data_IF_161577608293
#
_entry.id   IF_161577608293
#
_cell.length_a   1.000
_cell.length_b   1.000
_cell.length_c   1.000
_cell.angle_alpha   90.00
_cell.angle_beta   90.00
_cell.angle_gamma   90.00
#
_symmetry.space_group_name_H-M   'P 1'
#
loop_
_entity.id
_entity.type
_entity.pdbx_description
1 polymer ?
#
# COMPACT_ATOMS: atom_id res chain seq x y z
N UNK A 1 3.51 -9.33 20.42
CA UNK A 1 3.89 -7.72 21.73
C UNK A 1 5.02 -7.91 22.16
N UNK A 2 5.71 -9.02 22.19
CA UNK A 2 7.33 -8.78 22.83
C UNK A 2 7.96 -8.01 21.41
N UNK A 3 7.73 -8.39 20.30
CA UNK A 3 8.53 -7.30 19.18
C UNK A 3 7.87 -5.97 19.33
N UNK A 4 6.97 -5.47 19.43
CA UNK A 4 6.49 -4.31 19.59
C UNK A 4 6.70 -3.48 20.79
N UNK A 5 6.94 -3.83 22.31
CA UNK A 5 7.39 -3.61 23.32
C UNK A 5 8.88 -3.70 23.17
N UNK A 6 9.73 -3.99 22.31
CA UNK A 6 11.53 -4.36 22.67
C UNK A 6 11.50 -2.90 21.58
N UNK A 7 11.00 -2.44 20.84
CA UNK A 7 11.35 -1.77 19.69
C UNK A 7 10.51 0.09 19.96
N UNK A 8 10.69 0.29 20.99
CA UNK A 8 10.12 2.10 21.32
C UNK A 8 9.77 2.78 19.59
N UNK A 9 9.16 3.45 19.76
CA UNK A 9 8.83 4.39 18.23
C UNK A 9 8.24 2.79 17.25
N UNK A 10 7.42 1.86 17.44
CA UNK A 10 7.04 1.07 16.53
C UNK A 10 5.63 2.00 16.48
N UNK A 11 5.16 2.13 15.33
CA UNK A 11 4.31 2.05 14.84
C UNK A 11 3.01 1.37 14.19
N UNK A 12 3.72 -0.35 13.61
CA UNK A 12 2.93 -1.18 12.99
C UNK A 12 3.67 -2.07 13.42
N UNK A 13 3.28 -3.16 14.01
CA UNK A 13 3.89 -5.08 14.06
C UNK A 13 2.99 -5.70 13.16
N UNK A 14 3.77 -6.08 12.08
CA UNK A 14 2.93 -7.35 11.31
C UNK A 14 3.59 -8.46 11.63
N UNK A 15 3.63 -9.80 10.84
CA UNK A 15 4.08 -11.04 10.73
C UNK A 15 4.28 -11.58 9.38
N UNK A 16 3.59 -12.94 9.59
CA UNK A 16 4.10 -13.47 8.52
C UNK A 16 2.68 -13.77 7.98
N UNK A 17 2.15 -13.81 6.61
CA UNK A 17 0.98 -14.09 6.25
C UNK A 17 1.15 -14.89 5.36
N UNK A 18 0.19 -16.33 5.70
CA UNK A 18 0.22 -17.07 4.69
C UNK A 18 -1.12 -17.45 3.86
N UNK A 19 -1.33 -17.90 2.32
CA UNK A 19 -2.08 -17.92 1.66
C UNK A 19 -2.70 -19.16 2.49
N UNK A 20 -4.27 -18.98 2.68
CA UNK A 20 -5.20 -20.09 3.52
C UNK A 20 -5.23 -21.23 2.54
N UNK A 21 -5.39 -21.09 1.26
CA UNK A 21 -5.52 -22.52 0.51
C UNK A 21 -4.15 -23.37 0.35
N UNK A 22 -3.04 -22.57 0.68
CA UNK A 22 -1.60 -22.86 0.93
C UNK A 22 -0.71 -22.65 2.33
N UNK A 23 -1.05 -23.36 3.03
CA UNK A 23 -0.98 -22.68 4.28
C UNK A 23 0.47 -22.42 5.06
N UNK A 24 1.50 -23.33 4.05
CA UNK A 24 3.45 -23.27 3.80
C UNK A 24 3.71 -22.35 3.34
N UNK A 25 2.90 -21.51 2.24
CA UNK A 25 3.49 -20.21 1.01
C UNK A 25 2.80 -19.19 1.82
N UNK A 26 4.37 -18.43 1.72
CA UNK A 26 3.72 -16.78 2.31
C UNK A 26 2.73 -16.16 0.83
N UNK A 27 1.97 -15.59 1.62
CA UNK A 27 1.26 -14.51 0.74
C UNK A 27 2.19 -13.54 0.82
N UNK A 28 2.75 -12.47 1.82
CA UNK A 28 3.71 -11.71 2.22
C UNK A 28 4.63 -11.66 3.47
N UNK A 29 5.54 -10.97 4.15
CA UNK A 29 6.46 -11.07 5.18
C UNK A 29 6.25 -9.37 5.72
N UNK A 30 5.86 -9.13 3.99
CA UNK A 30 6.01 -7.14 4.55
C UNK A 30 6.70 -6.97 2.85
N UNK A 31 6.35 -5.54 3.01
CA UNK A 31 7.21 -4.86 1.56
C UNK A 31 8.25 -4.48 2.02
N UNK A 32 9.50 -4.82 0.50
CA UNK A 32 10.34 -3.63 0.54
C UNK A 32 10.21 -2.07 0.17
N UNK A 33 11.32 -1.43 -0.25
CA UNK A 33 11.49 0.39 -0.30
C UNK A 33 11.11 0.28 -1.86
N UNK A 34 11.13 1.10 -2.51
CA UNK A 34 11.44 1.28 -4.01
C UNK A 34 12.02 2.49 -4.03
N UNK A 35 12.61 2.52 -5.15
CA UNK A 35 13.55 4.28 -5.14
C UNK A 35 12.37 5.40 -5.90
N UNK A 36 11.31 4.81 -7.19
CA UNK A 36 10.27 5.33 -8.31
C UNK A 36 9.19 4.87 -7.02
N UNK A 37 8.46 4.03 -6.98
CA UNK A 37 7.47 3.66 -6.47
C UNK A 37 7.21 3.91 -4.66
N UNK A 38 8.17 4.55 -3.97
CA UNK A 38 8.56 4.43 -2.62
C UNK A 38 8.22 3.09 -2.00
N UNK A 39 6.89 2.64 -2.40
CA UNK A 39 6.58 1.43 -1.80
C UNK A 39 6.83 0.00 -2.76
N UNK A 40 7.59 -1.29 -2.25
CA UNK A 40 7.66 -1.88 -3.46
C UNK A 40 7.34 -3.01 -3.35
N UNK A 41 7.92 -4.04 -3.83
CA UNK A 41 7.21 -5.46 -3.77
C UNK A 41 6.72 -6.41 -2.39
N UNK A 42 6.04 -7.45 -2.39
CA UNK A 42 5.94 -7.78 -1.42
C UNK A 42 7.00 -8.94 -1.20
N UNK A 43 7.89 -9.07 -0.09
CA UNK A 43 8.69 -9.52 -0.20
C UNK A 43 8.12 -11.20 0.37
N UNK A 44 8.90 -12.39 0.21
CA UNK A 44 8.66 -13.80 0.79
C UNK A 44 7.52 -14.38 -0.39
N UNK A 45 6.75 -13.75 -1.36
CA UNK A 45 5.54 -13.84 -2.07
C UNK A 45 5.59 -15.04 -2.75
N UNK A 46 5.15 -16.22 -2.31
CA UNK A 46 4.78 -17.42 -3.44
C UNK A 46 6.14 -18.49 -3.06
N UNK A 47 7.08 -17.58 -1.85
CA UNK A 47 7.80 -18.82 -0.83
C UNK A 47 7.46 -19.51 -0.17
N UNK A 48 7.75 -20.88 -0.14
CA UNK A 48 7.56 -21.57 0.97
C UNK A 48 8.36 -21.22 1.98
N UNK A 49 7.86 -21.21 3.47
CA UNK A 49 8.27 -21.16 4.61
C UNK A 49 8.88 -22.38 5.31
N UNK A 50 10.22 -21.73 4.88
CA UNK A 50 11.52 -22.81 5.58
C UNK A 50 12.48 -22.10 6.80
N UNK A 51 11.79 -21.24 7.63
CA UNK A 51 12.40 -20.65 8.05
C UNK A 51 13.07 -19.24 8.09
N UNK A 52 13.42 -18.96 6.18
CA UNK A 52 14.41 -17.76 6.11
C UNK A 52 13.95 -16.90 6.69
N UNK A 53 12.71 -16.66 6.82
CA UNK A 53 12.09 -15.28 8.17
C UNK A 53 12.06 -15.59 9.49
N UNK A 54 12.25 -16.16 10.05
CA UNK A 54 12.62 -16.51 11.45
C UNK A 54 13.39 -15.65 12.35
N UNK A 55 14.00 -14.77 12.14
CA UNK A 55 14.10 -13.45 12.58
C UNK A 55 13.18 -11.87 12.45
N UNK A 56 12.83 -11.15 13.41
CA UNK A 56 12.47 -9.97 13.88
C UNK A 56 13.50 -8.61 13.17
N UNK A 57 12.54 -8.34 12.15
CA UNK A 57 13.62 -7.29 11.54
C UNK A 57 12.16 -5.74 11.06
N UNK A 58 12.98 -4.67 10.94
CA UNK A 58 12.12 -3.52 10.53
C UNK A 58 12.07 -3.44 8.92
N UNK A 59 10.94 -3.05 8.42
CA UNK A 59 10.33 -3.28 7.68
C UNK A 59 10.39 -2.05 6.82
N UNK A 60 10.48 -1.66 5.32
CA UNK A 60 10.59 -0.88 4.73
C UNK A 60 8.72 -0.04 5.03
N UNK A 61 7.82 -1.48 4.36
CA UNK A 61 6.45 -1.44 4.48
C UNK A 61 5.92 -2.75 4.71
N UNK A 62 4.00 -2.75 5.32
CA UNK A 62 3.67 -3.84 5.21
C UNK A 62 2.29 -3.44 4.42
N UNK A 63 1.50 -4.72 4.80
CA UNK A 63 0.03 -4.96 4.02
C UNK A 63 -0.69 -5.01 5.15
N UNK A 64 -2.01 -4.00 5.15
CA UNK A 64 -3.15 -3.82 5.70
C UNK A 64 -4.00 -5.28 6.62
N UNK A 65 -2.67 -6.63 6.40
CA UNK A 65 -3.76 -7.95 6.23
C UNK A 65 -4.00 -7.96 7.87
N UNK A 66 -3.46 -7.32 8.87
CA UNK A 66 -3.40 -7.88 10.21
C UNK A 66 -2.32 -7.04 10.92
N UNK A 67 -2.17 -5.97 11.99
CA UNK A 67 -1.44 -5.37 12.52
C UNK A 67 -1.85 -5.58 13.90
N UNK A 68 -0.64 -5.69 14.76
CA UNK A 68 -1.08 -4.41 16.06
C UNK A 68 -0.38 -3.20 15.59
N UNK A 69 -1.19 -1.98 16.42
CA UNK A 69 -0.92 -0.54 16.19
C UNK A 69 -0.38 0.40 17.69
N UNK A 70 0.66 0.78 17.20
CA UNK A 70 0.48 2.02 18.63
C UNK A 70 -0.10 3.05 18.73
N UNK A 71 -1.09 2.85 19.88
CA UNK A 71 -1.99 4.35 20.04
C UNK A 71 -0.68 5.54 19.95
N UNK A 72 0.26 5.68 19.79
CA UNK A 72 1.16 6.70 20.04
C UNK A 72 0.64 7.32 18.48
N UNK A 73 1.40 6.03 17.25
CA UNK A 73 0.95 6.49 16.12
C UNK A 73 -0.20 7.39 16.04
N UNK A 74 -1.43 6.36 16.17
CA UNK A 74 -2.79 7.01 15.74
C UNK A 74 -3.11 8.31 16.72
N UNK A 75 -2.19 8.99 17.88
CA UNK A 75 -2.53 9.71 18.67
C UNK A 75 -2.11 11.14 17.41
N UNK A 76 -0.87 10.80 16.92
CA UNK A 76 -0.02 11.57 16.23
C UNK A 76 -0.45 11.79 14.75
N UNK A 77 -1.37 11.28 14.15
CA UNK A 77 -1.17 10.71 12.85
C UNK A 77 -2.83 11.29 12.16
N UNK A 78 -3.79 10.26 13.34
CA UNK A 78 -4.79 10.72 12.96
C UNK A 78 -5.49 9.15 12.34
N UNK A 79 -4.81 8.43 12.29
CA UNK A 79 -5.35 6.98 11.60
C UNK A 79 -5.74 6.82 10.22
N UNK A 80 -6.17 6.43 9.41
CA UNK A 80 -6.74 5.90 8.31
C UNK A 80 -7.38 7.55 7.97
N UNK A 81 -7.02 8.09 6.39
CA UNK A 81 -7.01 8.85 5.71
C UNK A 81 -8.82 8.80 5.08
N UNK A 82 -9.86 9.67 5.42
CA UNK A 82 -10.97 9.27 4.83
C UNK A 82 -11.52 9.80 3.78
N UNK A 83 -9.81 10.43 2.99
CA UNK A 83 -10.27 10.64 1.30
C UNK A 83 -10.04 9.51 0.83
N UNK A 84 -9.48 8.33 1.27
CA UNK A 84 -9.03 7.23 1.01
C UNK A 84 -10.31 5.50 1.12
N UNK A 85 -11.32 6.03 0.66
CA UNK A 85 -12.55 5.27 0.57
C UNK A 85 -12.12 3.17 0.71
N UNK A 86 -11.25 3.52 -0.53
CA UNK A 86 -10.53 1.76 -0.52
C UNK A 86 -8.82 2.19 -0.73
N UNK A 87 -8.42 1.08 -1.04
CA UNK A 87 -6.46 1.21 -1.30
C UNK A 87 -6.08 2.36 -1.04
N UNK A 88 -4.43 2.07 -0.56
CA UNK A 88 -3.86 3.11 -0.12
C UNK A 88 -4.19 3.32 0.90
N UNK A 89 -4.95 3.38 1.47
CA UNK A 89 -5.17 3.96 2.87
C UNK A 89 -4.43 3.87 4.33
N UNK A 90 -3.61 2.46 3.94
CA UNK A 90 -2.80 1.86 4.56
C UNK A 90 -1.39 2.46 4.51
N UNK A 91 -0.94 2.95 2.94
CA UNK A 91 -0.13 3.08 2.23
C UNK A 91 0.03 4.57 2.99
N UNK A 92 -0.99 5.63 2.83
CA UNK A 92 -0.95 7.01 3.33
C UNK A 92 -0.50 6.99 4.94
N UNK A 93 -0.68 5.78 5.52
CA UNK A 93 -0.93 5.95 7.44
C UNK A 93 0.59 5.75 7.45
N UNK A 94 1.31 4.51 6.57
CA UNK A 94 2.47 4.05 7.28
C UNK A 94 3.80 5.24 6.60
N UNK A 95 3.30 6.01 5.87
CA UNK A 95 3.55 7.25 5.23
C UNK A 95 4.07 8.52 6.04
N UNK A 96 3.32 8.98 6.51
CA UNK A 96 2.73 10.04 7.73
C UNK A 96 3.32 9.09 8.57
N UNK A 97 3.16 7.97 9.51
CA UNK A 97 4.07 7.49 10.39
C UNK A 97 5.69 7.28 10.28
N UNK A 98 6.10 7.36 9.18
CA UNK A 98 7.94 7.16 8.36
C UNK A 98 7.86 8.45 8.42
N UNK A 99 7.03 9.70 8.35
CA UNK A 99 7.70 11.49 8.54
C UNK A 99 7.43 11.58 9.75
N UNK A 100 7.06 11.28 10.67
CA UNK A 100 6.87 11.15 12.15
C UNK A 100 7.97 10.81 12.89
N UNK A 101 8.69 9.97 12.24
CA UNK A 101 10.00 9.00 13.09
C UNK A 101 9.56 7.79 13.50
N UNK A 102 8.09 7.13 13.07
CA UNK A 102 7.85 5.98 13.46
C UNK A 102 8.79 5.02 12.33
N UNK A 103 8.76 3.52 13.12
CA UNK A 103 8.46 1.95 12.56
C UNK A 103 7.80 1.03 12.49
N UNK A 104 8.27 0.05 11.51
CA UNK A 104 7.06 -0.86 11.12
C UNK A 104 7.84 -1.85 11.44
N UNK A 105 7.25 -3.04 12.44
CA UNK A 105 8.11 -4.31 12.72
C UNK A 105 7.86 -5.14 12.52
N UNK A 106 8.44 -6.52 12.07
CA UNK A 106 7.86 -7.47 11.92
C UNK A 106 8.28 -8.29 12.81
N UNK A 107 7.17 -8.87 13.47
CA UNK A 107 7.29 -10.19 14.37
C UNK A 107 7.52 -11.67 13.28
N UNK A 108 8.58 -12.30 13.73
CA UNK A 108 8.23 -13.44 12.73
C UNK A 108 7.20 -14.70 13.71
N UNK A 109 7.37 -14.57 14.80
CA UNK A 109 6.05 -15.43 15.81
C UNK A 109 4.68 -15.12 15.75
N UNK A 110 4.65 -13.87 14.94
CA UNK A 110 3.25 -13.78 14.29
C UNK A 110 3.09 -14.33 13.50
N UNK A 111 1.80 -15.07 13.00
CA UNK A 111 1.43 -15.51 12.00
C UNK A 111 -0.08 -15.68 11.86
N UNK A 112 -0.82 -15.49 10.43
CA UNK A 112 -2.22 -15.37 9.67
C UNK A 112 -2.05 -16.07 8.54
N UNK A 113 -3.06 -16.77 8.35
CA UNK A 113 -3.67 -17.25 6.94
C UNK A 113 -5.10 -16.30 6.47
N UNK A 114 -4.82 -15.80 5.47
CA UNK A 114 -5.03 -15.05 4.74
C UNK A 114 -6.46 -15.83 2.86
N UNK A 115 -7.24 -15.39 3.57
CA UNK A 115 -8.48 -15.63 2.48
C UNK A 115 -8.50 -14.41 1.28
N UNK A 116 -7.43 -14.78 0.63
CA UNK A 116 -7.69 -12.66 -0.61
C UNK A 116 -8.73 -12.95 -1.12
N UNK A 117 -9.22 -11.54 -1.52
CA UNK A 117 -10.02 -11.18 -2.49
C UNK A 117 -11.39 -11.42 -2.13
N UNK A 118 -11.89 -11.49 -0.95
CA UNK A 118 -13.51 -11.97 -0.42
C UNK A 118 -14.01 -11.12 -0.57
N UNK A 119 -13.82 -9.94 0.09
CA UNK A 119 -14.40 -8.64 -0.28
C UNK A 119 -15.22 -7.63 -1.44
N UNK A 120 -14.80 -7.49 -2.06
CA UNK A 120 -14.76 -6.61 -3.24
C UNK A 120 -14.53 -7.48 -4.72
N UNK A 121 -14.15 -8.90 -4.87
CA UNK A 121 -13.58 -9.10 -6.25
C UNK A 121 -12.93 -8.96 -7.00
N UNK A 122 -12.11 -9.32 -7.84
CA UNK A 122 -11.10 -9.26 -9.05
C UNK A 122 -11.60 -8.58 -10.06
N UNK A 123 -12.54 -8.19 -10.40
CA UNK A 123 -13.59 -7.85 -11.30
C UNK A 123 -13.86 -6.23 -10.66
N UNK A 124 -13.93 -5.71 -10.12
CA UNK A 124 -14.41 -4.25 -9.81
C UNK A 124 -13.73 -3.35 -9.87
N UNK A 125 -14.97 -2.45 -10.90
CA UNK A 125 -14.81 -1.74 -11.52
C UNK A 125 -14.42 -0.16 -10.39
N UNK A 126 -15.26 -0.19 -9.13
CA UNK A 126 -14.77 0.67 -8.14
C UNK A 126 -13.53 0.36 -7.55
N UNK A 127 -13.25 -0.64 -7.37
CA UNK A 127 -11.24 -1.18 -7.28
C UNK A 127 -10.48 -0.67 -8.38
N UNK A 128 -10.83 -0.71 -9.31
CA UNK A 128 -9.65 -0.07 -10.38
C UNK A 128 -9.99 1.17 -10.13
N UNK A 129 -11.02 1.98 -9.97
CA UNK A 129 -10.97 3.55 -9.96
C UNK A 129 -9.75 4.22 -8.90
N UNK A 130 -10.36 3.27 -7.49
CA UNK A 130 -9.51 3.27 -6.49
C UNK A 130 -7.77 3.09 -6.42
N UNK A 131 -7.67 1.97 -7.31
CA UNK A 131 -5.95 1.67 -7.29
C UNK A 131 -5.19 3.01 -8.84
N UNK A 132 -6.06 3.06 -9.82
CA UNK A 132 -5.46 3.93 -10.52
C UNK A 132 -5.05 5.74 -9.93
N UNK A 133 -6.32 6.22 -9.22
CA UNK A 133 -6.62 7.08 -7.88
C UNK A 133 -5.13 7.09 -6.72
N UNK A 134 -5.81 6.45 -5.67
CA UNK A 134 -5.23 6.43 -4.63
C UNK A 134 -4.10 6.78 -3.95
N UNK A 135 -3.27 5.46 -4.86
CA UNK A 135 -1.60 5.64 -4.22
C UNK A 135 -0.78 6.88 -4.99
N UNK A 136 -1.71 7.56 -6.29
CA UNK A 136 -1.22 8.58 -6.16
C UNK A 136 -0.93 9.79 -5.49
N UNK A 137 -2.15 9.75 -5.11
CA UNK A 137 -2.89 10.60 -3.93
C UNK A 137 -1.70 10.96 -2.86
N UNK A 138 -1.52 9.79 -2.26
CA UNK A 138 -0.95 8.95 -1.16
C UNK A 138 0.50 9.68 -1.24
N UNK A 139 0.93 9.73 -2.34
CA UNK A 139 2.55 9.91 -2.93
C UNK A 139 2.42 11.44 -2.94
N UNK A 140 1.63 12.20 -3.47
CA UNK A 140 1.33 13.60 -3.52
C UNK A 140 1.31 14.20 -2.05
N UNK A 141 0.62 13.79 -1.44
CA UNK A 141 0.70 14.28 -0.02
C UNK A 141 1.87 13.61 0.60
N UNK A 142 2.67 12.88 0.94
CA UNK A 142 3.76 12.54 1.77
C UNK A 142 5.22 12.43 0.67
N UNK A 143 5.18 12.69 -0.71
CA UNK A 143 6.36 12.52 -0.98
C UNK A 143 7.60 14.12 -1.49
N UNK A 144 8.52 13.86 -1.49
CA UNK A 144 9.00 14.91 -2.43
C UNK A 144 8.73 15.40 -3.74
N UNK A 145 9.39 16.48 -4.52
CA UNK A 145 8.55 16.96 -5.84
C UNK A 145 9.32 15.74 -7.04
N UNK A 146 10.65 15.26 -6.52
CA UNK A 146 11.25 14.37 -7.37
C UNK A 146 10.33 12.82 -7.19
N UNK A 147 9.94 12.66 -6.47
CA UNK A 147 9.47 11.18 -6.03
C UNK A 147 8.35 11.37 -6.42
N UNK A 148 7.22 12.75 -6.06
CA UNK A 148 5.89 12.99 -6.72
C UNK A 148 6.18 12.42 -8.47
N UNK A 149 6.92 13.32 -9.37
CA UNK A 149 6.80 13.28 -10.54
C UNK A 149 7.27 12.35 -11.14
N UNK A 150 8.58 11.37 -10.72
CA UNK A 150 8.86 10.00 -11.11
C UNK A 150 7.59 8.95 -11.14
N UNK A 151 6.74 9.18 -9.59
CA UNK A 151 5.66 7.95 -9.93
C UNK A 151 4.78 8.51 -10.56
N UNK A 152 4.01 9.61 -10.88
CA UNK A 152 3.05 10.09 -11.45
C UNK A 152 3.48 9.65 -12.99
N UNK A 153 4.81 10.03 -13.45
CA UNK A 153 5.26 9.71 -14.87
C UNK A 153 5.16 7.80 -15.04
N UNK A 154 5.81 7.12 -14.39
CA UNK A 154 5.59 5.80 -14.41
C UNK A 154 3.89 5.32 -14.24
N UNK A 155 3.58 5.52 -13.26
CA UNK A 155 2.12 5.21 -13.20
C UNK A 155 1.34 5.86 -14.05
N UNK A 156 1.17 7.09 -14.57
CA UNK A 156 0.54 7.30 -15.70
C UNK A 156 0.76 6.28 -17.10
N UNK A 157 2.60 6.33 -17.11
CA UNK A 157 2.37 5.03 -18.74
C UNK A 157 2.22 4.09 -18.31
N UNK A 158 2.19 3.62 -17.58
CA UNK A 158 2.20 2.10 -17.11
C UNK A 158 0.68 1.82 -17.33
N UNK A 159 -0.35 3.23 -16.64
CA UNK A 159 -2.26 2.85 -16.91
C UNK A 159 -2.34 2.84 -18.11
N UNK A 160 -1.90 4.16 -18.81
CA UNK A 160 -2.26 4.52 -20.32
C UNK A 160 -2.17 3.22 -21.12
N UNK A 161 -0.49 3.26 -21.19
CA UNK A 161 0.08 2.32 -21.92
C UNK A 161 -0.24 0.56 -22.31
N UNK A 162 -0.36 0.43 -21.10
CA UNK A 162 -0.22 -1.11 -20.51
C UNK A 162 -1.20 -1.67 -20.32
N UNK A 163 -2.10 -0.72 -18.89
CA UNK A 163 -3.30 -1.45 -18.17
C UNK A 163 -4.99 -1.70 -18.67
N UNK A 164 -4.85 0.15 -19.25
CA UNK A 164 -6.04 0.29 -19.50
C UNK A 164 -6.27 -0.44 -21.23
N UNK A 165 -5.39 -0.42 -22.32
CA UNK A 165 -5.82 -1.21 -23.21
C UNK A 165 -5.84 -2.73 -23.22
N UNK A 166 -4.47 -3.45 -21.93
CA UNK A 166 -5.02 -4.70 -22.08
C UNK A 166 -6.28 -4.86 -21.51
N UNK A 167 -7.08 -4.19 -20.47
CA UNK A 167 -8.14 -3.97 -20.01
C UNK A 167 -9.84 -3.92 -20.61
N UNK A 168 -9.01 -3.20 -21.81
CA UNK A 168 -10.42 -3.55 -22.58
C UNK A 168 -10.08 -4.87 -23.86
N UNK A 169 -8.93 -5.10 -24.06
CA UNK A 169 -8.81 -5.93 -24.62
C UNK A 169 -9.48 -7.87 -24.05
N UNK A 170 -9.55 -7.69 -22.78
CA UNK A 170 -9.87 -7.92 -21.90
C UNK A 170 -11.38 -8.51 -22.07
N UNK A 171 -11.86 -7.50 -22.70
CA UNK A 171 -13.66 -6.80 -23.04
C UNK A 171 -14.14 -6.33 -21.29
N UNK A 172 -12.90 -6.04 -20.61
CA UNK A 172 -13.45 -5.40 -19.09
C UNK A 172 -13.88 -3.76 -19.30
N UNK A 173 -14.98 -3.22 -20.08
CA UNK A 173 -14.78 -2.19 -20.52
C UNK A 173 -15.59 -0.86 -19.20
N UNK A 174 -15.99 -1.24 -18.75
CA UNK A 174 -16.42 -0.47 -17.20
C UNK A 174 -14.95 -0.18 -16.37
N UNK A 175 -14.38 -1.71 -16.35
CA UNK A 175 -13.09 -1.53 -15.27
C UNK A 175 -12.04 -0.49 -16.15
N UNK A 176 -12.02 -0.51 -17.31
CA UNK A 176 -11.47 -0.04 -18.67
C UNK A 176 -11.56 2.26 -18.18
N UNK A 177 -12.88 2.12 -17.80
CA UNK A 177 -13.53 3.44 -17.45
C UNK A 177 -12.90 3.80 -16.28
N UNK A 178 -13.35 3.11 -15.11
CA UNK A 178 -13.03 3.45 -14.32
C UNK A 178 -11.88 3.56 -13.78
N UNK A 179 -11.29 2.82 -14.58
CA UNK A 179 -9.47 3.08 -14.34
C UNK A 179 -8.91 4.72 -15.16
N UNK A 180 -9.45 5.17 -15.78
CA UNK A 180 -9.25 6.32 -16.90
C UNK A 180 -9.67 7.45 -15.83
N UNK A 181 -11.28 7.44 -15.29
CA UNK A 181 -11.65 8.22 -14.01
C UNK A 181 -10.94 8.26 -13.24
N UNK A 182 -10.39 7.46 -13.01
CA UNK A 182 -9.30 7.44 -11.40
C UNK A 182 -7.72 8.04 -11.64
N UNK A 183 -7.90 7.91 -12.94
CA UNK A 183 -6.49 8.62 -13.29
C UNK A 183 -6.76 10.09 -13.27
N UNK A 184 -8.10 10.65 -14.13
CA UNK A 184 -8.33 12.07 -14.07
C UNK A 184 -8.60 13.00 -12.79
N UNK A 185 -9.11 11.87 -11.57
CA UNK A 185 -9.25 12.50 -10.46
C UNK A 185 -8.15 12.31 -9.52
N UNK A 186 -7.30 11.13 -9.77
CA UNK A 186 -5.50 12.02 -8.97
C UNK A 186 -5.06 13.45 -10.06
N UNK A 187 -5.45 13.40 -11.39
CA UNK A 187 -4.63 14.55 -11.54
C UNK A 187 -5.25 16.24 -11.27
N UNK A 188 -6.42 15.83 -11.08
CA UNK A 188 -7.66 17.18 -10.97
C UNK A 188 -7.23 17.67 -9.07
N UNK A 189 -7.14 16.56 -8.28
CA UNK A 189 -6.54 16.09 -6.86
C UNK A 189 -5.26 16.92 -6.94
N UNK A 190 -4.10 16.76 -8.05
CA UNK A 190 -2.53 17.44 -8.22
C UNK A 190 -2.72 18.46 -8.01
N UNK A 191 -4.11 19.35 -9.21
CA UNK A 191 -3.87 20.27 -9.52
C UNK A 191 -3.95 21.54 -8.54
N UNK A 192 -5.30 21.06 -7.67
CA UNK A 192 -6.18 21.63 -7.10
C UNK A 192 -5.18 21.54 -6.03
N UNK A 193 -4.21 20.78 -5.23
CA UNK A 193 -3.68 21.06 -4.06
C UNK A 193 -2.42 21.85 -4.63
N UNK A 194 -1.78 22.06 -5.88
CA UNK A 194 -1.12 23.11 -6.02
C UNK A 194 -1.65 24.32 -5.86
N UNK A 195 -2.42 24.81 -6.45
CA UNK A 195 -3.42 26.09 -6.48
C UNK A 195 -3.51 26.16 -4.72
N UNK A 196 -3.88 25.35 -4.24
CA UNK A 196 -3.89 26.05 -2.61
C UNK A 196 -3.01 25.75 -2.07
N UNK A 197 -1.72 26.26 -2.34
CA UNK A 197 -0.07 26.12 -1.53
C UNK A 197 0.40 27.25 -2.36
N UNK A 198 -0.18 27.78 -3.53
CA UNK A 198 0.30 29.34 -3.83
C UNK A 198 -0.50 30.86 -3.23
N UNK A 199 -1.95 30.03 -2.51
CA UNK A 199 -2.54 31.30 -2.09
C UNK A 199 -2.54 31.19 -0.51
#
# INVERSE_FOLDING_TARGET
METATANPGTAFTTGKVYYYERPNVFQTVGKSSHPTLVRGEHLGRGEKDLGQFDMDTELAFCDDIFWLVSREVYLTTGGYDTDFFLQAEDFDWQLRAKKAGFKIMYSHKAKLWHKESMTIGKSSPLKAYYDARNPMIAIMKNCNSTQINRYVIDKSYKLIFKSIPKTFIKGHISKAFASMFGLFSAYKYYITSKINKII
#
